data_IF_421003609608
#
_entry.id   IF_421003609608
#
_cell.length_a   1.000
_cell.length_b   1.000
_cell.length_c   1.000
_cell.angle_alpha   90.00
_cell.angle_beta   90.00
_cell.angle_gamma   90.00
#
_symmetry.space_group_name_H-M   'P 1'
#
loop_
_entity.id
_entity.type
_entity.pdbx_description
1 polymer ?
#
# COMPACT_ATOMS: atom_id res chain seq x y z
N UNK A 1 -7.39 27.23 -2.55
CA UNK A 1 -6.73 27.58 -3.89
C UNK A 1 -5.48 26.24 -3.64
N UNK A 2 -5.63 25.27 -4.14
CA UNK A 2 -4.80 24.19 -4.51
C UNK A 2 -4.04 24.68 -5.38
N UNK A 3 -2.47 25.03 -5.43
CA UNK A 3 -1.62 25.29 -6.67
C UNK A 3 -1.91 23.55 -7.00
N UNK A 4 -1.80 23.70 -8.31
CA UNK A 4 -1.04 22.64 -8.89
C UNK A 4 0.24 22.11 -9.02
N UNK A 5 0.77 21.29 -9.17
CA UNK A 5 2.38 20.71 -9.13
C UNK A 5 2.66 20.21 -10.74
N UNK A 6 3.34 20.95 -11.08
CA UNK A 6 3.40 20.44 -12.25
C UNK A 6 5.37 19.41 -12.64
N UNK A 7 5.32 18.52 -13.01
CA UNK A 7 6.68 17.81 -13.93
C UNK A 7 6.90 17.48 -14.57
N UNK A 8 6.55 18.44 -15.67
CA UNK A 8 7.50 18.74 -16.97
C UNK A 8 8.99 18.74 -16.88
N UNK A 9 9.61 17.78 -17.36
CA UNK A 9 10.99 18.38 -17.04
C UNK A 9 11.45 19.50 -18.35
N UNK A 10 11.70 20.78 -17.35
CA UNK A 10 12.49 21.64 -17.72
C UNK A 10 13.97 21.62 -18.14
N UNK A 11 14.34 20.97 -19.04
CA UNK A 11 16.01 20.80 -19.35
C UNK A 11 16.44 22.25 -18.95
N UNK A 12 17.16 22.48 -17.39
CA UNK A 12 18.00 23.28 -17.36
C UNK A 12 19.19 23.05 -17.06
N UNK A 13 20.31 23.19 -18.24
CA UNK A 13 21.71 23.69 -18.63
C UNK A 13 22.00 24.01 -17.67
N UNK A 14 22.55 24.52 -16.83
CA UNK A 14 23.28 24.64 -15.56
C UNK A 14 24.66 24.84 -15.60
N UNK A 15 25.19 25.14 -16.82
CA UNK A 15 26.95 24.84 -17.06
C UNK A 15 27.04 26.08 -15.82
N UNK A 16 27.67 25.74 -15.05
CA UNK A 16 28.77 26.08 -13.99
C UNK A 16 29.46 25.34 -12.93
N UNK A 17 31.05 25.15 -12.85
CA UNK A 17 31.68 25.04 -12.06
C UNK A 17 32.32 23.54 -12.49
N UNK A 18 33.12 22.98 -12.67
CA UNK A 18 33.35 21.68 -11.98
C UNK A 18 34.33 21.67 -10.91
N UNK A 19 33.84 20.45 -10.14
CA UNK A 19 34.43 19.67 -9.31
C UNK A 19 33.74 18.61 -8.83
N UNK A 20 34.23 17.31 -9.26
CA UNK A 20 34.29 16.36 -8.52
C UNK A 20 33.92 15.65 -7.29
N UNK A 21 32.84 15.86 -6.67
CA UNK A 21 32.14 15.50 -5.50
C UNK A 21 31.22 14.90 -5.68
N UNK A 22 30.94 13.40 -4.82
CA UNK A 22 29.66 12.83 -4.99
C UNK A 22 28.15 13.49 -4.32
N UNK A 23 27.62 13.82 -5.30
CA UNK A 23 25.72 14.77 -4.57
C UNK A 23 25.41 15.35 -3.64
N UNK A 24 26.42 16.60 -3.32
CA UNK A 24 25.81 17.55 -2.47
C UNK A 24 24.87 18.52 -2.73
N UNK A 25 24.61 17.90 -3.86
CA UNK A 25 23.26 18.97 -4.67
C UNK A 25 22.62 18.78 -4.00
N UNK A 26 21.22 19.59 -3.85
CA UNK A 26 19.90 19.77 -3.45
C UNK A 26 19.57 19.12 -4.47
N UNK A 27 18.41 18.06 -4.49
CA UNK A 27 17.27 17.51 -5.30
C UNK A 27 16.58 18.07 -5.24
N UNK A 28 15.45 18.56 -6.79
CA UNK A 28 14.37 18.88 -6.58
C UNK A 28 13.25 17.87 -7.27
N UNK A 29 12.12 17.72 -6.45
CA UNK A 29 11.00 16.63 -6.53
C UNK A 29 10.21 17.17 -7.31
N UNK A 30 10.15 18.39 -6.87
CA UNK A 30 8.37 19.07 -7.72
C UNK A 30 9.27 20.14 -7.59
N UNK A 31 7.93 20.90 -8.40
CA UNK A 31 8.05 22.58 -8.87
C UNK A 31 6.24 23.02 -8.71
N UNK A 32 6.24 24.54 -8.32
CA UNK A 32 5.34 24.83 -8.19
C UNK A 32 4.56 24.86 -9.98
N UNK A 33 3.10 24.68 -10.07
CA UNK A 33 2.52 24.59 -11.83
C UNK A 33 2.00 25.60 -11.65
N UNK A 34 2.82 27.39 -11.51
CA UNK A 34 2.35 28.77 -11.34
C UNK A 34 3.28 29.36 -12.33
N UNK A 35 2.51 29.73 -13.51
CA UNK A 35 3.34 31.26 -14.10
C UNK A 35 4.65 32.27 -13.05
N UNK A 36 4.26 32.82 -11.91
CA UNK A 36 4.89 33.39 -11.35
C UNK A 36 6.15 32.89 -10.38
N UNK A 37 5.70 31.37 -9.79
CA UNK A 37 6.51 30.49 -9.05
C UNK A 37 7.06 29.49 -9.70
N UNK A 38 7.22 29.38 -11.03
CA UNK A 38 7.61 28.19 -11.57
C UNK A 38 9.02 27.79 -11.81
N UNK A 39 10.08 28.50 -11.36
CA UNK A 39 11.37 28.46 -11.05
C UNK A 39 11.65 27.96 -9.71
N UNK A 40 10.55 28.44 -8.46
CA UNK A 40 10.84 27.95 -7.32
C UNK A 40 10.42 26.01 -7.13
N UNK A 41 11.20 25.95 -6.29
CA UNK A 41 10.77 24.51 -6.08
C UNK A 41 9.81 24.05 -4.95
N UNK A 42 9.01 23.17 -4.97
CA UNK A 42 8.23 23.12 -4.06
C UNK A 42 8.47 22.15 -3.14
N UNK A 43 9.01 20.43 -3.47
CA UNK A 43 9.47 19.32 -2.72
C UNK A 43 10.89 19.37 -2.87
N UNK A 44 11.81 19.14 -2.20
CA UNK A 44 13.00 19.27 -2.34
C UNK A 44 13.67 18.20 -1.35
N UNK A 45 15.21 17.35 -1.68
CA UNK A 45 15.92 16.37 -0.44
C UNK A 45 16.84 16.82 -0.97
N UNK A 46 17.70 16.24 0.01
CA UNK A 46 18.96 17.04 0.21
C UNK A 46 19.79 16.39 1.14
N UNK A 47 20.58 15.59 0.40
CA UNK A 47 21.62 14.51 1.19
C UNK A 47 22.58 15.09 2.63
N UNK A 48 22.30 14.89 3.97
CA UNK A 48 22.96 15.65 4.53
C UNK A 48 24.04 14.15 5.64
N UNK A 49 25.52 14.40 5.76
CA UNK A 49 25.89 13.17 6.88
C UNK A 49 25.80 11.88 6.44
N UNK A 50 24.99 11.25 7.07
CA UNK A 50 24.35 9.69 6.81
C UNK A 50 23.12 9.24 6.32
N UNK A 51 22.23 10.69 6.08
CA UNK A 51 20.87 10.18 5.76
C UNK A 51 20.47 11.63 4.36
N UNK A 52 19.08 11.71 4.79
CA UNK A 52 18.92 12.93 3.69
C UNK A 52 17.78 13.68 4.59
N UNK A 53 17.40 14.65 4.17
CA UNK A 53 16.29 16.02 4.61
C UNK A 53 15.72 15.99 3.46
N UNK A 54 14.09 16.30 3.75
CA UNK A 54 13.27 16.42 2.47
C UNK A 54 12.50 17.31 3.27
N UNK A 55 11.92 18.07 2.14
CA UNK A 55 11.35 19.90 2.68
C UNK A 55 9.88 19.74 1.41
N UNK A 56 8.62 19.61 2.39
CA UNK A 56 7.45 20.02 1.47
C UNK A 56 7.31 21.94 1.92
N UNK A 57 7.19 21.95 0.54
CA UNK A 57 6.71 23.52 0.79
C UNK A 57 5.37 23.86 1.01
N UNK A 58 4.48 23.09 0.86
CA UNK A 58 3.00 22.96 0.97
C UNK A 58 1.73 22.41 1.20
N UNK A 59 1.15 22.66 1.74
CA UNK A 59 0.03 21.73 2.11
C UNK A 59 -0.29 20.74 0.78
N UNK A 60 -0.49 19.49 0.44
CA UNK A 60 -0.66 18.68 -0.47
C UNK A 60 -1.93 17.87 -0.06
N UNK A 61 -2.75 17.64 -1.46
CA UNK A 61 -4.21 16.59 -1.40
C UNK A 61 -3.49 15.54 -0.83
N UNK A 62 -4.49 14.20 -0.49
CA UNK A 62 -4.32 12.92 0.02
C UNK A 62 -3.62 11.98 -0.33
N UNK A 63 -4.03 12.37 -2.12
CA UNK A 63 -2.86 11.30 -2.56
C UNK A 63 -1.85 12.00 -3.18
N UNK A 64 -1.42 12.97 -3.42
CA UNK A 64 0.09 13.53 -3.66
C UNK A 64 0.55 13.20 -2.04
N UNK A 65 -0.06 13.60 -0.88
CA UNK A 65 0.73 13.14 -0.16
C UNK A 65 1.13 11.80 0.29
N UNK A 66 0.19 10.73 0.06
CA UNK A 66 0.18 9.01 -0.31
C UNK A 66 1.59 9.10 -1.22
N UNK A 67 1.67 9.46 -2.24
CA UNK A 67 2.80 9.46 -3.35
C UNK A 67 4.17 9.68 -2.75
N UNK A 68 4.39 10.96 -1.97
CA UNK A 68 5.47 11.87 -1.67
C UNK A 68 5.76 10.38 -0.61
N UNK A 69 4.87 10.24 0.52
CA UNK A 69 5.30 9.26 1.62
C UNK A 69 5.85 8.48 1.16
N UNK A 70 5.38 7.74 0.36
CA UNK A 70 5.58 6.28 -0.31
C UNK A 70 7.22 6.12 -1.14
N UNK A 71 7.45 6.83 -2.04
CA UNK A 71 8.73 7.29 -2.19
C UNK A 71 9.45 7.57 -1.32
N UNK A 72 9.29 8.46 -0.18
CA UNK A 72 10.15 8.85 1.00
C UNK A 72 10.44 6.85 2.04
N UNK A 73 9.81 6.65 2.05
CA UNK A 73 9.85 5.38 2.96
C UNK A 73 10.60 4.61 1.77
N UNK A 74 10.05 4.47 0.56
CA UNK A 74 11.02 3.86 -0.30
C UNK A 74 12.65 3.82 -0.35
N UNK A 75 12.90 5.06 -0.16
CA UNK A 75 14.38 5.70 -0.10
C UNK A 75 15.23 5.59 0.72
N UNK A 76 13.65 5.37 2.43
CA UNK A 76 14.43 5.43 3.62
C UNK A 76 14.59 3.97 3.40
N UNK A 77 14.34 2.98 2.85
CA UNK A 77 14.39 1.09 2.71
C UNK A 77 13.40 0.67 4.17
N UNK A 78 12.15 1.62 4.33
CA UNK A 78 11.34 0.83 5.01
C UNK A 78 10.12 -0.03 4.00
N UNK A 79 10.22 -0.44 4.23
CA UNK A 79 8.86 -1.76 3.84
C UNK A 79 7.87 -1.70 4.49
N UNK A 80 6.54 -2.16 4.36
CA UNK A 80 5.82 -2.66 5.13
C UNK A 80 4.72 -3.27 4.54
N UNK A 81 3.81 -4.26 5.30
CA UNK A 81 3.26 -5.30 5.19
C UNK A 81 1.87 -4.23 4.56
N UNK A 82 1.79 -3.87 2.87
CA UNK A 82 0.24 -3.59 1.96
C UNK A 82 -0.53 -4.88 1.65
N UNK A 83 -1.52 -4.42 2.12
CA UNK A 83 -2.69 -5.24 1.43
C UNK A 83 -3.73 -4.78 0.77
N UNK A 84 -3.61 -5.97 -0.62
CA UNK A 84 -4.56 -5.01 -2.08
C UNK A 84 -5.99 -6.03 -1.31
N UNK A 85 -6.90 -5.25 -2.41
CA UNK A 85 -8.46 -5.89 -2.00
C UNK A 85 -8.45 -6.90 -3.40
N UNK A 86 -8.70 -8.36 -3.33
CA UNK A 86 -8.72 -9.23 -4.51
C UNK A 86 -10.02 -8.57 -4.65
N UNK A 87 -10.00 -7.91 -6.25
CA UNK A 87 -11.46 -7.54 -6.68
C UNK A 87 -11.93 -9.00 -7.55
N UNK A 88 -13.18 -10.25 -6.82
CA UNK A 88 -14.01 -11.20 -7.24
C UNK A 88 -14.35 -10.49 -8.54
N UNK A 89 -14.36 -10.44 -9.63
CA UNK A 89 -15.57 -10.92 -10.61
C UNK A 89 -16.47 -11.62 -10.13
N UNK A 90 -17.63 -10.73 -9.91
CA UNK A 90 -19.12 -11.89 -9.47
C UNK A 90 -19.39 -12.36 -11.20
N UNK A 91 -19.31 -13.77 -11.00
CA UNK A 91 -19.96 -14.67 -12.01
C UNK A 91 -21.19 -14.45 -11.99
N UNK A 92 -21.69 -13.74 -12.89
CA UNK A 92 -23.26 -13.58 -13.51
C UNK A 92 -23.64 -14.38 -14.86
N UNK A 93 -24.60 -15.22 -14.46
CA UNK A 93 -24.91 -15.98 -15.28
C UNK A 93 -24.12 -16.32 -17.03
N UNK A 94 -23.88 -17.67 -17.12
CA UNK A 94 -23.44 -18.60 -17.70
C UNK A 94 -24.60 -18.70 -18.92
N UNK A 95 -24.26 -18.56 -20.31
CA UNK A 95 -24.64 -19.49 -21.35
C UNK A 95 -23.36 -19.82 -21.92
N UNK A 96 -23.80 -21.42 -21.88
CA UNK A 96 -22.64 -22.46 -22.23
C UNK A 96 -22.10 -22.48 -23.75
N UNK A 97 -21.11 -22.38 -24.33
CA UNK A 97 -20.24 -23.37 -25.25
C UNK A 97 -18.68 -23.36 -24.94
N UNK A 98 -18.57 -24.44 -24.26
CA UNK A 98 -17.10 -24.95 -24.06
C UNK A 98 -15.99 -25.14 -25.68
N UNK A 99 -14.77 -24.52 -25.63
CA UNK A 99 -13.52 -25.39 -26.31
C UNK A 99 -13.04 -25.52 -25.44
N UNK A 100 -11.97 -26.14 -26.26
CA UNK A 100 -10.81 -26.83 -25.58
C UNK A 100 -9.67 -25.62 -25.94
N UNK A 101 -8.70 -25.34 -25.07
CA UNK A 101 -7.23 -25.03 -25.15
C UNK A 101 -6.26 -24.58 -23.83
N UNK A 102 -5.75 -25.64 -24.07
CA UNK A 102 -4.17 -25.32 -23.48
C UNK A 102 -3.67 -25.05 -21.88
N UNK A 103 -3.30 -26.08 -21.33
CA UNK A 103 -3.02 -25.68 -20.24
C UNK A 103 -1.17 -24.97 -20.20
N UNK A 104 -1.41 -23.53 -19.69
CA UNK A 104 -0.52 -22.86 -19.59
C UNK A 104 0.26 -22.15 -18.47
N UNK A 105 1.48 -22.41 -17.72
CA UNK A 105 2.27 -22.20 -16.74
C UNK A 105 1.28 -21.62 -15.48
N UNK A 106 0.93 -22.09 -14.16
CA UNK A 106 1.10 -21.59 -12.97
C UNK A 106 2.08 -20.86 -12.54
N UNK A 107 2.34 -19.58 -13.05
CA UNK A 107 3.06 -18.49 -12.20
C UNK A 107 3.12 -18.95 -11.14
N UNK A 108 3.56 -18.87 -9.67
CA UNK A 108 3.46 -18.64 -8.71
C UNK A 108 3.52 -17.26 -7.95
N UNK A 109 2.76 -17.02 -6.93
CA UNK A 109 2.32 -15.46 -6.33
C UNK A 109 4.23 -15.18 -5.95
N UNK A 110 4.62 -14.42 -7.06
CA UNK A 110 5.64 -13.74 -6.35
C UNK A 110 4.57 -12.82 -5.04
N UNK A 111 5.40 -12.93 -3.84
CA UNK A 111 4.70 -12.56 -2.84
C UNK A 111 4.80 -10.88 -2.84
N UNK A 112 3.58 -10.16 -3.15
CA UNK A 112 3.55 -8.77 -3.14
C UNK A 112 4.42 -7.77 -3.97
N UNK A 113 3.57 -7.30 -4.94
CA UNK A 113 4.51 -6.48 -6.33
C UNK A 113 5.13 -5.12 -5.78
N UNK A 114 5.80 -5.01 -4.65
CA UNK A 114 6.47 -4.08 -4.26
C UNK A 114 7.81 -4.00 -4.14
N UNK A 115 8.54 -4.38 -5.77
CA UNK A 115 9.75 -4.24 -6.15
C UNK A 115 9.48 -3.55 -7.60
N UNK A 116 9.70 -2.18 -7.48
CA UNK A 116 10.02 -1.03 -8.67
C UNK A 116 11.92 -0.75 -8.71
N UNK A 117 12.26 -1.19 -9.51
CA UNK A 117 13.92 -1.04 -9.81
C UNK A 117 14.59 -0.22 -9.03
N UNK A 118 15.65 -0.06 -8.21
CA UNK A 118 16.29 0.71 -7.79
C UNK A 118 16.99 1.15 -9.53
N UNK A 119 16.55 2.99 -9.53
CA UNK A 119 17.01 3.88 -10.32
C UNK A 119 16.49 4.83 -10.50
N UNK A 120 17.57 5.71 -9.93
CA UNK A 120 16.82 7.44 -9.68
C UNK A 120 15.86 7.97 -10.72
N UNK A 121 14.68 7.60 -10.78
CA UNK A 121 13.76 7.96 -12.00
C UNK A 121 12.66 8.75 -11.40
N UNK A 122 12.15 10.29 -11.66
CA UNK A 122 11.49 10.69 -11.55
C UNK A 122 10.17 10.34 -11.22
N UNK A 123 9.80 10.79 -9.72
CA UNK A 123 8.57 10.09 -9.05
C UNK A 123 7.59 11.09 -10.53
N UNK A 124 6.54 10.09 -11.01
CA UNK A 124 5.89 10.14 -12.05
C UNK A 124 4.54 9.57 -11.24
N UNK A 125 3.94 10.87 -10.52
CA UNK A 125 2.52 10.51 -9.39
C UNK A 125 1.15 10.26 -10.61
N UNK A 126 0.98 9.68 -11.59
CA UNK A 126 0.56 9.88 -12.55
C UNK A 126 -0.77 8.60 -12.28
N UNK A 127 -0.55 7.98 -11.23
CA UNK A 127 -1.31 6.31 -10.52
C UNK A 127 -1.86 7.25 -9.21
N UNK A 128 -3.42 7.48 -9.05
CA UNK A 128 -3.97 7.58 -7.78
C UNK A 128 -3.12 6.40 -6.98
N UNK A 129 -2.55 6.48 -5.48
CA UNK A 129 -2.43 5.25 -4.96
C UNK A 129 -3.67 4.53 -4.11
N UNK A 130 -4.27 4.01 -4.75
CA UNK A 130 -4.87 3.53 -3.88
C UNK A 130 -4.54 3.25 -2.22
N UNK A 131 -5.50 3.22 -1.01
CA UNK A 131 -5.54 3.05 0.23
C UNK A 131 -5.19 1.55 0.22
N UNK A 132 -4.79 1.12 1.37
CA UNK A 132 -4.84 -0.31 1.30
C UNK A 132 -6.35 -0.72 1.98
N UNK A 133 -6.48 -1.82 1.36
CA UNK A 133 -7.97 -2.49 1.59
C UNK A 133 -8.26 -3.08 3.16
N UNK A 134 -7.44 -3.29 3.54
CA UNK A 134 -7.42 -3.67 5.70
C UNK A 134 -6.20 -3.24 5.51
N UNK A 135 -6.07 -2.39 7.17
CA UNK A 135 -5.04 -1.81 7.92
C UNK A 135 -4.59 -2.92 8.10
N UNK A 136 -3.37 -2.98 8.03
CA UNK A 136 -2.53 -3.61 9.27
C UNK A 136 -1.89 -3.21 10.20
N UNK A 137 -1.78 -3.69 11.63
CA UNK A 137 -0.65 -3.60 12.38
C UNK A 137 -0.30 -4.70 13.08
N UNK A 138 1.15 -4.68 13.41
CA UNK A 138 2.09 -5.70 14.15
C UNK A 138 2.34 -4.59 15.02
N UNK A 139 2.76 -6.25 16.51
CA UNK A 139 3.60 -5.93 17.46
C UNK A 139 3.98 -7.14 18.04
N UNK A 140 4.26 -7.27 18.37
CA UNK A 140 5.26 -8.27 19.59
C UNK A 140 4.72 -8.98 21.01
N UNK A 141 4.07 -9.92 21.89
CA UNK A 141 3.29 -10.42 22.69
C UNK A 141 4.32 -11.02 23.56
N UNK A 142 4.15 -10.99 24.58
CA UNK A 142 4.90 -11.45 25.89
C UNK A 142 5.19 -13.02 26.00
N UNK A 143 5.03 -13.58 24.81
CA UNK A 143 5.54 -14.72 24.49
C UNK A 143 6.36 -14.61 23.34
N UNK A 144 6.94 -13.33 22.86
CA UNK A 144 7.50 -12.84 21.76
C UNK A 144 6.71 -13.30 20.01
N UNK A 145 5.50 -14.00 20.51
CA UNK A 145 5.44 -13.78 18.53
C UNK A 145 4.94 -13.03 18.12
N UNK A 146 5.12 -12.54 16.82
CA UNK A 146 4.25 -11.59 15.86
C UNK A 146 3.09 -11.86 15.97
N UNK A 147 2.25 -10.79 16.20
CA UNK A 147 0.97 -10.29 16.34
C UNK A 147 0.59 -9.39 15.15
N UNK A 148 -0.24 -9.97 14.27
CA UNK A 148 -0.88 -9.15 12.96
C UNK A 148 -2.34 -8.95 13.13
N UNK A 149 -2.54 -7.20 13.99
CA UNK A 149 -4.26 -7.21 13.46
C UNK A 149 -4.50 -6.92 11.83
N UNK A 150 -5.70 -7.63 11.30
CA UNK A 150 -6.35 -7.24 10.15
C UNK A 150 -7.93 -6.68 10.40
N UNK A 151 -7.64 -5.02 10.09
CA UNK A 151 -8.42 -4.26 10.06
C UNK A 151 -9.77 -4.00 8.94
N UNK A 152 -10.85 -4.41 9.02
CA UNK A 152 -11.62 -3.82 7.76
C UNK A 152 -12.29 -2.81 8.37
N UNK A 153 -11.87 -1.54 8.05
CA UNK A 153 -12.54 -0.06 8.76
C UNK A 153 -13.55 0.48 7.10
N UNK A 154 -14.18 -0.45 6.58
CA UNK A 154 -15.03 0.17 5.83
C UNK A 154 -16.55 -0.76 6.05
N UNK A 155 -17.45 0.00 5.59
CA UNK A 155 -19.18 -1.08 5.85
C UNK A 155 -19.09 -2.06 4.78
N UNK A 156 -18.47 -2.52 4.03
CA UNK A 156 -18.54 -3.34 3.26
C UNK A 156 -17.44 -4.53 3.77
N UNK A 157 -18.05 -6.08 2.85
CA UNK A 157 -16.49 -7.31 2.70
C UNK A 157 -15.54 -6.86 2.27
N UNK A 158 -14.20 -7.39 2.32
CA UNK A 158 -13.13 -7.32 1.36
C UNK A 158 -12.89 -8.60 1.60
N UNK A 159 -12.52 -8.55 0.80
CA UNK A 159 -11.19 -10.26 -0.22
C UNK A 159 -10.44 -10.28 0.33
N UNK A 160 -9.32 -10.37 0.66
CA UNK A 160 -7.92 -10.02 0.31
C UNK A 160 -6.60 -11.33 0.76
N UNK A 161 -6.10 -11.66 0.21
CA UNK A 161 -4.59 -12.60 0.60
C UNK A 161 -4.03 -12.08 1.47
N UNK A 162 -3.61 -13.00 2.72
CA UNK A 162 -3.26 -12.84 3.80
C UNK A 162 -1.71 -12.45 3.88
N UNK A 163 -1.31 -11.11 4.19
CA UNK A 163 0.55 -11.34 4.12
C UNK A 163 1.16 -11.91 5.17
N UNK A 164 0.43 -12.98 5.73
CA UNK A 164 1.04 -13.22 7.25
C UNK A 164 0.78 -14.72 6.88
N UNK A 165 1.63 -15.64 7.71
CA UNK A 165 1.02 -17.44 8.05
C UNK A 165 1.17 -17.27 9.51
N UNK A 166 0.12 -17.66 10.25
CA UNK A 166 0.09 -18.07 11.70
C UNK A 166 -1.15 -18.85 11.94
N UNK A 167 -1.51 -18.87 13.05
CA UNK A 167 -3.60 -18.86 14.38
C UNK A 167 -3.87 -17.86 14.13
N UNK A 168 -4.96 -18.00 13.87
CA UNK A 168 -5.86 -16.96 13.83
C UNK A 168 -6.09 -17.03 15.23
N UNK A 169 -5.97 -15.68 16.30
CA UNK A 169 -6.30 -15.75 17.55
C UNK A 169 -7.60 -14.99 18.04
N UNK A 170 -7.94 -14.22 17.10
CA UNK A 170 -9.30 -13.41 17.40
C UNK A 170 -10.10 -13.69 15.74
N UNK A 171 -10.86 -14.29 15.66
CA UNK A 171 -11.89 -14.69 14.15
C UNK A 171 -13.22 -13.73 14.04
N UNK A 172 -13.34 -13.28 13.04
CA UNK A 172 -14.43 -12.07 12.97
C UNK A 172 -15.80 -12.69 12.98
N UNK A 173 -16.69 -12.08 13.82
CA UNK A 173 -18.07 -11.78 14.14
C UNK A 173 -18.72 -11.02 13.95
N UNK A 174 -20.02 -11.65 13.47
CA UNK A 174 -21.03 -10.77 13.19
C UNK A 174 -22.38 -10.38 14.13
N UNK A 175 -22.12 -9.37 14.40
CA UNK A 175 -23.28 -8.82 15.28
C UNK A 175 -24.68 -8.20 14.83
N UNK A 176 -25.72 -8.81 15.38
CA UNK A 176 -26.98 -8.73 14.61
C UNK A 176 -27.52 -7.07 15.38
N UNK A 177 -28.03 -6.51 14.60
CA UNK A 177 -29.18 -4.93 15.00
C UNK A 177 -29.44 -4.92 16.21
N UNK A 178 -29.93 -6.02 16.88
CA UNK A 178 -29.61 -6.24 18.62
C UNK A 178 -28.54 -6.57 19.71
N UNK A 179 -27.53 -5.79 18.67
CA UNK A 179 -26.18 -5.64 19.54
C UNK A 179 -25.79 -7.26 20.39
N UNK A 180 -26.00 -8.42 19.81
CA UNK A 180 -26.24 -9.58 20.15
C UNK A 180 -24.85 -10.03 19.12
N UNK A 181 -24.22 -11.40 19.47
CA UNK A 181 -23.55 -11.98 18.26
C UNK A 181 -24.83 -13.27 17.50
N UNK A 182 -24.76 -12.83 16.10
CA UNK A 182 -25.58 -13.33 15.58
C UNK A 182 -24.80 -14.67 15.34
N UNK A 183 -24.87 -15.80 15.92
CA UNK A 183 -24.30 -16.95 16.04
C UNK A 183 -24.78 -17.90 14.80
N UNK A 184 -25.57 -17.94 13.69
CA UNK A 184 -25.55 -18.23 12.63
C UNK A 184 -24.68 -18.09 12.02
N UNK A 185 -24.82 -16.40 11.94
CA UNK A 185 -24.34 -15.60 10.47
C UNK A 185 -22.65 -15.86 10.96
N UNK A 186 -22.25 -16.07 12.21
CA UNK A 186 -20.63 -15.95 12.47
C UNK A 186 -20.59 -17.50 12.02
N UNK A 187 -20.92 -18.60 12.54
CA UNK A 187 -21.08 -20.03 11.93
C UNK A 187 -20.70 -19.81 10.16
N UNK A 188 -20.98 -19.44 9.70
CA UNK A 188 -21.25 -19.18 8.08
C UNK A 188 -20.14 -18.58 7.70
N UNK A 189 -19.38 -17.54 8.42
CA UNK A 189 -18.17 -16.92 8.60
C UNK A 189 -16.81 -18.36 8.04
N UNK A 190 -15.76 -17.64 6.71
CA UNK A 190 -15.12 -18.74 6.78
C UNK A 190 -14.02 -19.48 7.27
N UNK A 191 -13.78 -18.41 8.41
CA UNK A 191 -12.62 -18.09 9.33
C UNK A 191 -13.20 -17.97 10.71
N UNK A 192 -12.21 -19.15 11.64
CA UNK A 192 -12.74 -19.36 12.63
C UNK A 192 -11.56 -19.09 13.90
N UNK A 193 -11.82 -19.42 15.32
CA UNK A 193 -10.40 -19.51 16.12
C UNK A 193 -10.22 -20.44 16.19
N UNK A 194 -8.76 -20.18 15.98
CA UNK A 194 -7.22 -21.40 15.88
C UNK A 194 -7.49 -22.12 14.55
N UNK A 195 -7.99 -21.67 13.62
CA UNK A 195 -7.32 -21.54 12.13
C UNK A 195 -6.47 -21.48 11.75
N UNK A 196 -5.04 -22.31 10.67
CA UNK A 196 -4.02 -22.35 10.63
C UNK A 196 -4.49 -21.22 9.22
N UNK A 197 -3.38 -20.08 9.07
CA UNK A 197 -3.51 -19.41 7.40
C UNK A 197 -2.12 -19.64 7.04
N UNK A 198 -2.04 -19.78 6.35
CA UNK A 198 -0.81 -19.17 4.97
C UNK A 198 -0.85 -17.73 4.33
N UNK A 199 0.52 -17.23 4.34
CA UNK A 199 1.01 -16.38 3.64
C UNK A 199 0.43 -15.95 1.86
N UNK A 200 -0.62 -15.49 1.93
CA UNK A 200 -1.41 -15.86 0.53
C UNK A 200 -2.62 -16.01 0.39
N UNK A 201 -3.34 -17.04 1.23
CA UNK A 201 -4.70 -17.58 1.77
C UNK A 201 -5.43 -16.54 1.40
N UNK A 202 -6.61 -16.49 0.68
CA UNK A 202 -7.98 -15.52 0.79
C UNK A 202 -8.58 -15.80 1.90
N UNK A 203 -8.77 -14.48 2.22
CA UNK A 203 -9.31 -14.49 3.66
C UNK A 203 -10.34 -13.09 3.49
N UNK A 204 -11.60 -13.54 3.62
CA UNK A 204 -12.74 -12.60 3.28
C UNK A 204 -13.29 -11.74 4.90
N UNK A 205 -12.77 -10.87 5.10
CA UNK A 205 -13.09 -9.90 6.28
C UNK A 205 -14.81 -9.04 6.04
N UNK A 206 -15.64 -9.16 7.00
CA UNK A 206 -16.67 -8.50 7.13
C UNK A 206 -16.66 -6.99 7.31
N UNK A 207 -18.00 -6.41 7.30
CA UNK A 207 -17.95 -5.33 7.22
C UNK A 207 -17.71 -4.92 8.88
N UNK A 208 -16.76 -3.74 8.94
CA UNK A 208 -16.18 -3.32 10.73
C UNK A 208 -15.46 -4.61 11.22
N UNK A 209 -15.28 -5.52 10.73
CA UNK A 209 -14.62 -6.70 11.27
C UNK A 209 -12.90 -6.86 11.60
N UNK A 210 -12.26 -7.37 12.31
CA UNK A 210 -11.12 -7.51 12.28
C UNK A 210 -11.15 -9.07 12.53
N UNK A 211 -9.49 -9.51 12.06
CA UNK A 211 -8.56 -10.63 12.78
C UNK A 211 -7.18 -10.71 13.10
N UNK A 212 -7.13 -11.44 14.32
CA UNK A 212 -5.54 -11.50 14.63
C UNK A 212 -4.97 -12.51 14.58
N UNK A 213 -3.90 -12.57 13.59
CA UNK A 213 -3.07 -13.84 13.56
C UNK A 213 -1.85 -13.63 14.74
N UNK A 214 -1.59 -14.76 15.32
CA UNK A 214 0.14 -14.83 16.20
C UNK A 214 0.80 -15.65 15.29
N UNK A 215 1.79 -15.64 15.05
CA UNK A 215 3.41 -16.34 14.04
C UNK A 215 4.20 -15.92 14.43
#
# INVERSE_FOLDING_TARGET
MAAAISTDPGTVDGTDGDDAAGSSATQVLAHYGHYAWAECAAITRHAFGKGTAEWIGTVLDPDTTRAVMREALDVAGVATLCVTAVVGTTAGDADADAEDAGAEDVVPADACGCTTASGDAAVEPSGTVAPAAITVRQGVNARGETVTYLLNYSADPVTFASPVAGEVVVAPKIIAVNGLVDEPATAALTLHEGDAVAAGDALTMPRWNLTVIAG
#
